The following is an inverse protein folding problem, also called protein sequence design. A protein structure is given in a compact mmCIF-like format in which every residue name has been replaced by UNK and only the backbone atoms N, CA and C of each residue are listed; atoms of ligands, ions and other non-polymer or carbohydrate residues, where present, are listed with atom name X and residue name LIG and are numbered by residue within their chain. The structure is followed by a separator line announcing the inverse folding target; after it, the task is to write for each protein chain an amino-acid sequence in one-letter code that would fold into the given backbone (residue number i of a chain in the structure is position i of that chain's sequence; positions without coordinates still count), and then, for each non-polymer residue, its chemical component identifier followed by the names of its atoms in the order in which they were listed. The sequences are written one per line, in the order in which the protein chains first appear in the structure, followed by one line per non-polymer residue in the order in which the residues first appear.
data_IF_128965938026
#
_entry.id   IF_128965938026
#
_cell.length_a   1.000
_cell.length_b   1.000
_cell.length_c   1.000
_cell.angle_alpha   90.00
_cell.angle_beta   90.00
_cell.angle_gamma   90.00
#
_symmetry.space_group_name_H-M   'P 1'
#
loop_
_entity.id
_entity.type
_entity.pdbx_description
1 polymer ?
#
# COMPACT_ATOMS: atom_id res chain seq x y z
N UNK A 1 -7.09 25.36 -16.97
CA UNK A 1 -7.13 23.93 -16.30
C UNK A 1 -6.90 24.19 -14.86
N UNK A 2 -7.40 23.18 -13.89
CA UNK A 2 -7.14 23.37 -12.82
C UNK A 2 -5.45 22.92 -12.65
N UNK A 3 -5.08 23.23 -11.90
CA UNK A 3 -3.51 23.43 -11.25
C UNK A 3 -3.25 21.67 -10.46
N UNK A 4 -2.65 20.77 -11.10
CA UNK A 4 -2.23 19.26 -10.97
C UNK A 4 -0.79 19.47 -9.96
N UNK A 5 -0.90 18.18 -9.05
CA UNK A 5 0.20 17.54 -9.31
C UNK A 5 1.65 17.23 -9.59
N UNK A 6 0.93 17.07 -11.38
CA UNK A 6 2.17 16.99 -12.09
C UNK A 6 2.89 18.22 -12.66
N UNK A 7 1.57 19.51 -12.86
CA UNK A 7 2.55 20.89 -12.53
C UNK A 7 2.85 20.98 -11.71
N UNK A 8 2.86 20.83 -10.88
CA UNK A 8 3.68 21.20 -8.87
C UNK A 8 5.09 21.01 -9.50
N UNK A 9 5.31 19.31 -9.71
CA UNK A 9 6.62 18.36 -9.90
C UNK A 9 7.05 18.98 -11.06
N UNK A 10 5.89 19.95 -12.19
CA UNK A 10 7.23 19.98 -13.73
C UNK A 10 7.96 21.62 -12.72
N UNK A 11 6.92 22.41 -11.89
CA UNK A 11 7.95 23.60 -12.07
C UNK A 11 8.61 23.62 -10.81
N UNK A 12 8.69 22.61 -9.89
CA UNK A 12 9.85 22.54 -8.62
C UNK A 12 10.96 21.61 -9.34
N UNK A 13 10.65 20.90 -10.50
CA UNK A 13 11.86 19.86 -11.08
C UNK A 13 12.23 20.96 -12.44
N UNK A 14 11.62 22.00 -12.87
CA UNK A 14 12.25 23.12 -13.38
C UNK A 14 13.39 23.55 -13.06
N UNK A 15 13.44 24.13 -11.82
CA UNK A 15 14.66 24.48 -10.80
C UNK A 15 15.71 24.07 -10.33
N UNK A 16 15.63 22.26 -10.15
CA UNK A 16 15.88 21.85 -9.34
C UNK A 16 17.58 21.41 -10.00
N UNK A 17 18.58 21.32 -9.44
CA UNK A 17 19.68 21.02 -10.24
C UNK A 17 20.17 19.76 -10.22
N UNK A 18 19.69 18.54 -9.72
CA UNK A 18 19.06 17.02 -9.06
C UNK A 18 18.09 16.77 -9.36
N UNK A 19 18.35 15.06 -9.61
CA UNK A 19 16.92 14.51 -9.28
C UNK A 19 16.34 14.30 -7.70
N UNK A 20 14.98 14.25 -7.93
CA UNK A 20 14.16 14.71 -6.57
C UNK A 20 13.38 13.38 -6.24
N UNK A 21 13.61 12.65 -5.12
CA UNK A 21 12.82 12.09 -4.49
C UNK A 21 11.05 12.96 -4.84
N UNK A 22 9.93 12.12 -4.74
CA UNK A 22 8.65 12.51 -4.57
C UNK A 22 8.73 13.78 -3.05
N UNK A 23 9.17 13.45 -2.05
CA UNK A 23 9.10 13.95 -1.20
C UNK A 23 10.24 15.09 -0.76
N UNK A 24 11.39 15.13 -1.67
CA UNK A 24 12.09 16.15 -1.95
C UNK A 24 11.24 17.11 -2.92
N UNK A 25 10.79 16.88 -3.68
CA UNK A 25 9.56 17.39 -4.87
C UNK A 25 8.65 18.05 -3.86
N UNK A 26 8.12 17.34 -3.04
CA UNK A 26 6.91 18.07 -2.19
C UNK A 26 7.20 18.98 -1.27
N UNK A 27 8.40 18.88 -0.78
CA UNK A 27 9.00 19.64 0.66
C UNK A 27 9.46 21.35 -0.50
N UNK A 28 10.31 21.21 -1.30
CA UNK A 28 10.65 22.24 -1.97
C UNK A 28 9.51 23.07 -2.38
N UNK A 29 8.29 22.20 -3.20
CA UNK A 29 7.50 22.85 -3.53
C UNK A 29 6.08 23.61 -2.48
N UNK A 30 6.61 23.18 -1.21
CA UNK A 30 6.10 24.03 -0.31
C UNK A 30 6.56 25.28 0.01
N UNK A 31 8.02 25.32 -0.05
CA UNK A 31 9.38 25.93 0.28
C UNK A 31 8.64 27.45 -0.86
N UNK A 32 8.24 27.35 -2.44
CA UNK A 32 7.94 27.75 -3.26
C UNK A 32 6.28 28.25 -3.33
N UNK A 33 5.89 27.94 -2.13
CA UNK A 33 4.29 28.31 -1.67
C UNK A 33 3.81 27.70 -2.86
N UNK A 34 3.84 26.35 -3.82
CA UNK A 34 2.99 26.40 -4.99
C UNK A 34 1.66 24.89 -4.24
N UNK A 35 2.29 24.61 -3.02
CA UNK A 35 0.86 24.46 -2.42
C UNK A 35 -0.58 24.88 -2.45
N UNK A 36 -0.47 25.64 -2.58
CA UNK A 36 -1.19 26.57 -2.32
C UNK A 36 -2.57 27.05 -3.96
N UNK A 37 -1.57 26.41 -4.77
CA UNK A 37 -2.31 26.73 -6.36
C UNK A 37 -2.92 25.14 -6.66
N UNK A 38 -2.68 24.17 -5.63
CA UNK A 38 -3.49 23.13 -5.30
C UNK A 38 -4.96 23.22 -4.59
N UNK A 39 -5.85 22.15 -5.89
CA UNK A 39 -7.10 23.00 -5.16
C UNK A 39 -7.48 21.66 -3.81
N UNK A 40 -7.00 20.75 -3.77
CA UNK A 40 -7.30 19.85 -2.94
C UNK A 40 -6.01 19.32 -2.70
N UNK A 41 -5.32 18.39 -1.35
CA UNK A 41 -3.99 18.41 -0.86
C UNK A 41 -4.18 16.79 -0.24
N UNK A 42 -5.30 16.15 0.20
CA UNK A 42 -5.25 15.53 0.85
C UNK A 42 -4.87 15.50 2.32
N UNK A 43 -4.46 14.01 3.19
CA UNK A 43 -3.82 13.77 4.39
C UNK A 43 -2.28 13.80 4.31
N UNK A 44 -1.91 13.66 2.77
CA UNK A 44 -0.70 12.67 3.12
C UNK A 44 -0.46 12.81 1.31
N UNK A 45 -0.13 14.61 0.60
CA UNK A 45 0.13 15.13 -0.68
C UNK A 45 1.29 14.81 -1.12
N UNK A 46 2.38 14.78 -0.41
CA UNK A 46 3.62 13.84 -0.95
C UNK A 46 3.37 12.58 -1.78
N UNK A 47 2.45 11.37 -0.91
CA UNK A 47 2.29 10.08 -1.66
C UNK A 47 1.24 10.75 -2.39
N UNK A 48 0.66 11.36 -2.72
CA UNK A 48 -0.59 11.96 -3.33
C UNK A 48 0.59 11.90 -5.03
N UNK A 49 1.50 13.09 -4.95
CA UNK A 49 2.39 13.54 -5.62
C UNK A 49 3.63 12.23 -6.57
N UNK A 50 3.85 11.64 -5.11
CA UNK A 50 4.97 10.30 -5.45
C UNK A 50 3.82 9.10 -6.51
N UNK A 51 2.57 9.13 -6.36
CA UNK A 51 1.36 8.26 -7.09
C UNK A 51 1.38 8.34 -8.16
N UNK A 52 1.18 10.07 -8.65
CA UNK A 52 1.04 10.42 -9.75
C UNK A 52 2.19 10.37 -10.71
N UNK A 53 3.20 10.85 -10.13
CA UNK A 53 4.96 10.37 -10.63
C UNK A 53 4.92 9.35 -11.34
N UNK A 54 4.88 7.97 -10.49
CA UNK A 54 4.79 6.58 -10.66
C UNK A 54 3.95 6.28 -12.00
N UNK A 55 2.19 6.88 -11.66
CA UNK A 55 1.51 5.93 -12.77
C UNK A 55 2.24 7.05 -14.28
N UNK A 56 2.30 8.28 -14.10
CA UNK A 56 2.66 9.24 -15.47
C UNK A 56 3.89 8.20 -16.10
N UNK A 57 5.29 8.26 -15.23
CA UNK A 57 6.39 7.75 -16.14
C UNK A 57 6.02 5.89 -16.36
N UNK A 58 4.93 5.42 -15.53
CA UNK A 58 4.95 3.92 -16.05
C UNK A 58 3.80 3.86 -17.50
N UNK A 59 3.00 4.09 -17.29
CA UNK A 59 1.54 4.50 -18.50
C UNK A 59 1.66 5.31 -19.96
N UNK A 60 2.39 6.79 -19.10
CA UNK A 60 3.26 7.96 -20.62
C UNK A 60 4.42 7.40 -21.35
N UNK A 61 4.24 6.52 -22.44
CA UNK A 61 5.78 6.40 -23.04
C UNK A 61 6.12 8.18 -23.15
N UNK A 62 5.51 9.24 -23.42
CA UNK A 62 5.76 10.61 -23.72
C UNK A 62 5.86 11.63 -22.72
N UNK A 63 5.94 11.04 -21.65
CA UNK A 63 5.92 11.31 -20.01
C UNK A 63 6.96 12.28 -20.00
N UNK A 64 6.37 13.94 -19.52
CA UNK A 64 7.77 14.85 -19.70
C UNK A 64 8.72 14.23 -18.21
N UNK A 65 8.49 13.68 -17.40
CA UNK A 65 9.38 12.58 -16.09
C UNK A 65 10.01 11.71 -16.62
N UNK A 66 11.25 11.24 -16.34
CA UNK A 66 12.14 10.35 -16.12
C UNK A 66 12.42 9.33 -14.64
N UNK A 67 12.36 8.57 -14.90
CA UNK A 67 12.63 7.91 -13.43
C UNK A 67 14.25 7.25 -12.93
N UNK A 68 14.83 7.63 -12.56
CA UNK A 68 16.50 7.57 -11.88
C UNK A 68 16.55 6.97 -10.52
N UNK A 69 17.52 5.70 -10.40
CA UNK A 69 17.36 4.59 -9.57
C UNK A 69 16.04 4.10 -8.91
N UNK A 70 16.11 3.35 -8.10
CA UNK A 70 14.97 2.45 -7.53
C UNK A 70 15.25 2.05 -6.01
N UNK A 71 16.42 2.82 -5.73
CA UNK A 71 15.93 3.09 -3.96
C UNK A 71 17.06 3.85 -3.08
N UNK A 72 16.15 5.34 -3.15
CA UNK A 72 15.45 6.48 -3.29
C UNK A 72 15.25 6.28 -4.76
N UNK A 73 13.64 5.90 -5.08
CA UNK A 73 13.29 6.00 -6.48
C UNK A 73 13.41 8.29 -6.60
N UNK A 74 14.12 8.53 -8.02
CA UNK A 74 14.45 10.19 -7.98
C UNK A 74 13.45 10.04 -9.01
N UNK A 75 12.92 11.06 -9.41
CA UNK A 75 12.11 11.71 -10.53
C UNK A 75 12.89 13.23 -10.75
N UNK A 76 12.93 13.02 -12.62
CA UNK A 76 13.41 14.44 -13.19
C UNK A 76 12.82 14.69 -14.45
N UNK A 77 13.40 15.98 -15.07
CA UNK A 77 12.63 15.96 -16.50
C UNK A 77 13.18 15.71 -18.01
N UNK A 78 12.38 15.10 -18.46
CA UNK A 78 12.89 14.16 -19.79
C UNK A 78 13.43 15.10 -20.17
N UNK A 79 13.26 16.35 -20.53
CA UNK A 79 14.15 17.26 -21.45
C UNK A 79 15.90 17.64 -20.98
N UNK A 80 15.74 17.37 -19.54
CA UNK A 80 17.41 17.92 -19.11
C UNK A 80 17.77 16.19 -18.52
N UNK A 81 17.39 14.98 -19.44
CA UNK A 81 17.95 14.10 -19.03
C UNK A 81 19.65 14.20 -19.27
N UNK A 82 20.13 14.94 -20.19
CA UNK A 82 21.44 15.20 -20.62
C UNK A 82 22.45 16.22 -19.61
N UNK A 83 21.70 16.56 -18.34
CA UNK A 83 22.47 17.40 -17.29
C UNK A 83 22.77 16.45 -16.43
N UNK A 84 22.26 15.12 -15.89
CA UNK A 84 22.64 14.01 -14.87
C UNK A 84 23.88 14.12 -15.61
N UNK A 85 25.10 14.14 -14.56
CA UNK A 85 26.31 13.81 -14.53
C UNK A 85 26.56 12.10 -14.43
N UNK A 86 27.35 11.35 -15.32
CA UNK A 86 27.54 9.65 -15.06
C UNK A 86 28.12 9.67 -14.15
N UNK A 87 28.68 10.64 -13.36
CA UNK A 87 29.19 10.33 -11.95
C UNK A 87 27.93 10.39 -10.59
N UNK A 88 26.84 11.24 -10.78
CA UNK A 88 25.60 10.89 -10.32
C UNK A 88 25.01 9.60 -10.80
N UNK A 89 24.69 8.93 -11.87
CA UNK A 89 24.32 7.58 -12.23
C UNK A 89 25.05 6.35 -11.65
N UNK A 90 26.39 7.14 -11.73
CA UNK A 90 27.23 5.85 -11.31
C UNK A 90 27.43 5.25 -9.71
N UNK A 91 27.09 6.45 -8.93
CA UNK A 91 26.89 6.81 -7.51
C UNK A 91 25.34 6.43 -7.21
N UNK A 92 24.52 6.37 -7.90
CA UNK A 92 22.81 6.00 -7.29
C UNK A 92 23.51 4.28 -8.10
N UNK A 93 23.63 3.66 -9.11
CA UNK A 93 23.92 2.21 -9.33
C UNK A 93 25.03 1.68 -8.28
N UNK A 94 26.31 2.43 -7.72
CA UNK A 94 27.07 1.75 -6.93
C UNK A 94 26.38 1.39 -5.02
N UNK A 95 25.06 2.50 -5.16
CA UNK A 95 24.10 2.76 -3.65
C UNK A 95 23.71 0.94 -3.85
N UNK A 96 22.65 1.30 -5.48
CA UNK A 96 21.76 -0.07 -5.14
C UNK A 96 22.70 -1.44 -5.31
N UNK A 97 23.85 -1.58 -5.78
CA UNK A 97 24.76 -2.41 -5.75
C UNK A 97 25.15 -2.84 -4.45
N UNK A 98 25.35 -1.99 -3.71
CA UNK A 98 25.99 -2.10 -2.16
C UNK A 98 24.53 -2.83 -1.58
N UNK A 99 23.13 -2.39 -1.40
CA UNK A 99 22.38 -2.39 -0.79
C UNK A 99 22.06 -4.32 -1.58
N UNK A 100 21.82 -4.34 -2.56
CA UNK A 100 21.28 -5.48 -3.33
C UNK A 100 22.30 -7.03 -2.33
N UNK A 101 23.54 -6.70 -2.15
CA UNK A 101 24.18 -7.19 -1.24
C UNK A 101 24.21 -7.57 0.17
N UNK A 102 23.42 -6.73 0.44
CA UNK A 102 22.82 -6.65 2.60
C UNK A 102 21.48 -7.69 2.70
N UNK A 103 22.15 -8.66 2.81
CA UNK A 103 20.71 -10.04 3.08
C UNK A 103 19.90 -8.94 4.11
N UNK A 104 18.85 -8.51 4.35
CA UNK A 104 18.11 -7.81 5.51
C UNK A 104 17.35 -9.10 5.86
N UNK A 105 17.61 -9.34 7.02
CA UNK A 105 16.99 -10.28 8.34
C UNK A 105 15.91 -9.37 9.28
N UNK A 106 14.82 -9.13 8.01
CA UNK A 106 13.25 -8.61 8.93
C UNK A 106 12.38 -9.80 8.69
N UNK A 107 11.29 -9.84 9.90
CA UNK A 107 9.98 -10.74 9.30
C UNK A 107 9.03 -10.47 9.19
N UNK A 108 7.59 -11.26 8.33
CA UNK A 108 6.92 -10.53 7.92
C UNK A 108 6.04 -9.52 8.40
N UNK A 109 6.09 -9.80 10.15
CA UNK A 109 5.51 -9.04 11.17
C UNK A 109 5.96 -7.50 10.76
N UNK A 110 7.46 -7.36 10.71
CA UNK A 110 7.82 -5.85 10.27
C UNK A 110 7.12 -4.98 8.94
N UNK A 111 6.37 -5.65 8.38
CA UNK A 111 5.86 -5.35 7.13
C UNK A 111 4.52 -4.39 7.21
N UNK A 112 4.16 -5.14 8.42
CA UNK A 112 2.76 -4.45 8.93
C UNK A 112 2.75 -3.58 8.92
N UNK A 113 3.20 -2.60 9.51
CA UNK A 113 3.69 -0.88 9.70
C UNK A 113 3.56 -0.45 8.55
N UNK A 114 4.08 -0.87 7.37
CA UNK A 114 4.67 -0.24 6.25
C UNK A 114 3.63 -0.88 5.48
N UNK A 115 2.22 -1.87 5.12
CA UNK A 115 1.47 -2.06 4.68
C UNK A 115 0.28 -1.14 5.64
N UNK A 116 0.17 -1.04 6.43
CA UNK A 116 -1.04 -0.27 7.23
C UNK A 116 -0.63 0.90 6.81
N UNK A 117 0.47 1.86 6.32
CA UNK A 117 0.74 3.19 6.18
C UNK A 117 0.59 3.52 4.56
N UNK A 118 0.68 2.52 4.22
CA UNK A 118 0.86 2.05 2.37
C UNK A 118 -0.92 1.90 1.67
N UNK A 119 -1.81 1.60 2.89
CA UNK A 119 -3.38 1.13 2.44
C UNK A 119 -4.13 2.14 2.99
N UNK A 120 -3.11 3.22 3.68
CA UNK A 120 -3.88 4.55 4.26
C UNK A 120 -3.75 5.58 3.67
N UNK A 121 -2.38 4.78 3.04
CA UNK A 121 -1.85 6.86 2.57
C UNK A 121 -1.92 6.65 0.77
N UNK A 122 -1.85 5.85 0.29
CA UNK A 122 -1.42 5.42 -1.09
C UNK A 122 -3.19 6.02 -1.71
N UNK A 123 -2.83 6.88 -2.77
CA UNK A 123 -4.27 7.40 -3.31
C UNK A 123 -4.82 6.56 -4.33
N UNK A 124 -3.94 5.69 -5.11
CA UNK A 124 -4.10 4.65 -5.51
C UNK A 124 -4.66 3.30 -5.25
N UNK A 125 -4.77 2.81 -4.00
CA UNK A 125 -5.01 1.80 -3.40
C UNK A 125 -6.53 2.37 -2.54
N UNK A 126 -7.29 1.70 -2.58
CA UNK A 126 -8.67 1.99 -2.15
C UNK A 126 -9.59 2.98 -3.03
N UNK A 127 -8.72 3.45 -4.05
CA UNK A 127 -9.05 4.48 -4.77
C UNK A 127 -9.37 5.66 -4.37
N UNK A 128 -8.27 6.43 -3.51
CA UNK A 128 -8.22 7.16 -2.84
C UNK A 128 -8.71 7.37 -0.95
N UNK A 129 -9.34 5.89 -0.66
CA UNK A 129 -9.84 6.00 0.28
C UNK A 129 -9.35 5.95 1.43
N UNK A 130 -8.88 6.21 3.22
CA UNK A 130 -8.18 6.00 4.00
C UNK A 130 -8.77 4.18 4.26
N UNK A 131 -7.25 3.49 4.27
CA UNK A 131 -7.97 1.98 5.08
C UNK A 131 -7.19 1.98 6.33
N UNK A 132 -8.30 1.68 7.10
CA UNK A 132 -7.81 0.92 8.56
C UNK A 132 -7.57 -0.42 8.74
N UNK A 133 -6.31 -0.94 9.24
CA UNK A 133 -6.20 -1.89 9.72
C UNK A 133 -5.97 -2.31 10.60
N UNK A 134 -6.03 -3.55 10.80
CA UNK A 134 -6.01 -4.54 12.23
C UNK A 134 -5.36 -5.49 11.60
N UNK A 135 -3.56 -5.82 12.54
CA UNK A 135 -2.96 -7.13 12.50
C UNK A 135 -3.85 -7.90 13.03
N UNK A 136 -3.99 -9.20 13.01
CA UNK A 136 -4.38 -10.52 13.66
C UNK A 136 -3.12 -11.51 13.85
N UNK A 137 -3.52 -12.24 15.36
CA UNK A 137 -2.25 -12.69 15.52
C UNK A 137 -2.55 -14.18 15.73
N UNK A 138 -1.96 -15.16 15.21
CA UNK A 138 -2.23 -16.73 15.30
C UNK A 138 -2.09 -17.16 16.48
N UNK A 139 -1.16 -17.07 16.81
CA UNK A 139 -0.96 -17.37 18.47
C UNK A 139 -2.25 -16.86 19.56
N UNK A 140 -2.96 -16.43 19.18
CA UNK A 140 -4.44 -16.12 20.13
C UNK A 140 -5.81 -17.05 19.65
N UNK A 141 -5.32 -17.75 18.82
CA UNK A 141 -6.43 -18.34 18.07
C UNK A 141 -6.65 -19.69 18.74
N UNK A 142 -8.03 -21.11 19.05
CA UNK A 142 -7.80 -21.40 20.02
C UNK A 142 -7.41 -22.81 19.32
N UNK A 143 -6.99 -23.30 18.34
CA UNK A 143 -6.47 -24.83 17.67
C UNK A 143 -5.41 -24.43 17.07
N UNK A 144 -3.79 -24.95 17.32
CA UNK A 144 -3.35 -24.68 16.77
C UNK A 144 -3.22 -25.45 15.10
N UNK A 145 -2.59 -25.09 14.00
CA UNK A 145 -1.94 -25.85 12.82
C UNK A 145 -3.23 -26.06 11.76
N UNK A 146 -4.79 -25.90 12.39
CA UNK A 146 -5.86 -25.58 11.54
C UNK A 146 -5.98 -24.53 11.20
N UNK A 147 -5.41 -23.56 11.39
CA UNK A 147 -5.97 -21.75 11.03
C UNK A 147 -4.77 -21.66 10.43
N UNK A 148 -3.92 -21.86 10.05
CA UNK A 148 -3.17 -20.95 9.08
C UNK A 148 -3.43 -20.76 7.75
N UNK A 149 -4.18 -21.65 7.32
CA UNK A 149 -5.55 -21.39 6.20
C UNK A 149 -6.75 -20.56 6.60
N UNK A 150 -6.93 -20.22 7.71
CA UNK A 150 -8.30 -19.30 8.23
C UNK A 150 -8.06 -18.04 8.42
N UNK A 151 -7.00 -17.50 9.37
CA UNK A 151 -7.11 -16.70 9.34
C UNK A 151 -5.85 -15.75 8.59
N UNK A 152 -6.23 -14.47 8.02
CA UNK A 152 -5.31 -13.47 6.98
C UNK A 152 -4.21 -13.02 8.63
N UNK A 153 -2.91 -12.49 7.54
CA UNK A 153 -2.25 -11.81 8.58
C UNK A 153 -2.59 -10.24 9.01
N UNK A 154 -3.49 -9.64 8.39
CA UNK A 154 -4.17 -8.26 8.68
C UNK A 154 -5.36 -8.27 7.37
N UNK A 155 -6.31 -7.77 8.58
CA UNK A 155 -7.66 -7.38 7.87
C UNK A 155 -7.66 -5.94 7.98
N UNK A 156 -8.48 -5.12 7.03
CA UNK A 156 -9.12 -3.81 7.07
C UNK A 156 -10.50 -3.72 6.88
N UNK A 157 -10.98 -2.26 6.79
CA UNK A 157 -12.30 -1.71 6.55
C UNK A 157 -11.45 -0.26 6.04
N UNK A 158 -13.02 0.19 5.33
CA UNK A 158 -13.05 1.34 5.07
C UNK A 158 -14.70 2.08 5.35
N UNK A 159 -14.94 2.96 6.00
CA UNK A 159 -15.97 3.59 6.19
C UNK A 159 -16.17 4.56 5.92
N UNK A 160 -16.83 5.27 4.85
CA UNK A 160 -17.02 6.82 4.08
C UNK A 160 -17.55 7.86 5.43
N UNK A 161 -17.23 7.90 6.46
CA UNK A 161 -17.59 8.53 7.56
C UNK A 161 -17.20 9.93 7.34
N UNK A 162 -15.88 10.24 6.90
CA UNK A 162 -15.51 11.45 6.57
C UNK A 162 -15.61 11.77 5.39
N UNK A 163 -16.64 11.08 4.28
CA UNK A 163 -16.10 11.57 2.90
C UNK A 163 -17.87 11.72 2.64
N UNK A 164 -18.57 11.00 3.53
CA UNK A 164 -20.44 11.29 3.21
C UNK A 164 -21.16 12.19 3.66
N UNK A 165 -21.86 12.70 3.46
CA UNK A 165 -22.70 13.40 4.24
C UNK A 165 -24.12 12.31 5.09
N UNK A 166 -24.29 12.60 6.70
CA UNK A 166 -24.70 11.22 7.15
C UNK A 166 -26.29 11.03 7.18
N UNK A 167 -26.75 12.00 6.07
CA UNK A 167 -27.93 11.51 5.40
C UNK A 167 -27.67 10.92 4.20
N UNK A 168 -26.92 10.84 4.05
CA UNK A 168 -26.35 9.47 2.77
C UNK A 168 -25.90 8.05 3.31
N UNK A 169 -25.44 8.66 4.73
CA UNK A 169 -24.96 7.17 5.10
C UNK A 169 -26.18 6.48 5.55
N UNK A 170 -27.04 7.16 5.90
CA UNK A 170 -28.08 6.68 6.76
C UNK A 170 -29.12 6.21 5.84
N UNK A 171 -29.57 6.93 4.76
CA UNK A 171 -30.04 6.18 3.53
C UNK A 171 -29.78 4.86 2.79
N UNK A 172 -28.09 4.79 2.93
CA UNK A 172 -27.81 4.06 2.22
C UNK A 172 -27.87 2.70 2.91
N UNK A 173 -27.85 2.83 4.50
CA UNK A 173 -28.30 1.93 5.16
C UNK A 173 -29.54 1.03 5.58
N UNK A 174 -30.83 1.71 4.66
CA UNK A 174 -31.79 1.98 4.36
C UNK A 174 -31.86 0.99 3.21
N UNK A 175 -31.15 1.14 2.35
CA UNK A 175 -31.01 0.19 1.10
C UNK A 175 -30.01 -1.25 1.34
N UNK A 176 -29.65 -1.34 2.09
CA UNK A 176 -29.26 -2.97 2.35
C UNK A 176 -28.00 -3.01 1.45
N UNK A 177 -27.47 -1.76 1.03
CA UNK A 177 -25.92 -1.84 0.69
C UNK A 177 -24.78 -1.48 1.25
N UNK A 178 -23.94 -2.31 1.32
CA UNK A 178 -23.03 -2.45 2.50
C UNK A 178 -22.22 -1.29 2.65
N UNK A 179 -22.15 -0.29 3.10
CA UNK A 179 -21.13 0.67 3.19
C UNK A 179 -19.80 0.52 3.44
N UNK A 180 -19.59 -0.38 4.43
CA UNK A 180 -18.73 -0.85 4.93
C UNK A 180 -18.12 -1.85 4.19
N UNK A 181 -16.59 -1.68 3.68
CA UNK A 181 -15.42 -2.01 2.78
C UNK A 181 -14.46 -2.88 3.40
N UNK A 182 -14.96 -4.26 3.29
CA UNK A 182 -14.02 -5.04 4.21
C UNK A 182 -12.49 -5.58 3.30
N UNK A 183 -11.34 -5.80 3.64
CA UNK A 183 -10.18 -6.18 3.22
C UNK A 183 -9.68 -7.01 4.02
N UNK A 184 -8.71 -8.47 3.16
CA UNK A 184 -8.18 -8.79 4.02
C UNK A 184 -6.74 -9.08 3.31
N UNK A 185 -5.83 -8.87 3.83
CA UNK A 185 -4.07 -9.23 3.38
C UNK A 185 -3.16 -10.53 3.79
N UNK A 186 -2.73 -11.35 3.11
CA UNK A 186 -1.54 -12.48 3.36
C UNK A 186 -0.52 -11.89 3.08
N UNK A 187 0.84 -11.79 3.83
CA UNK A 187 2.00 -11.05 4.07
C UNK A 187 2.78 -12.04 3.59
N UNK A 188 3.80 -11.63 2.87
CA UNK A 188 5.01 -12.81 2.37
C UNK A 188 6.35 -12.23 2.03
N UNK A 189 7.54 -12.31 2.92
CA UNK A 189 8.83 -12.12 2.99
C UNK A 189 9.14 -11.81 1.17
N UNK A 190 8.80 -12.55 0.46
CA UNK A 190 9.39 -12.74 -1.11
C UNK A 190 8.29 -13.98 -1.64
N UNK A 191 8.29 -13.66 -3.04
CA UNK A 191 7.49 -14.32 -4.00
C UNK A 191 8.22 -14.73 -4.83
N UNK A 192 8.71 -16.24 -5.48
CA UNK A 192 9.42 -17.13 -6.37
C UNK A 192 8.76 -18.02 -6.90
N UNK A 193 9.09 -18.74 -7.87
CA UNK A 193 8.38 -19.99 -8.54
C UNK A 193 8.38 -21.31 -7.59
N UNK A 194 8.92 -21.31 -6.80
CA UNK A 194 8.76 -22.26 -5.08
C UNK A 194 7.83 -21.82 -4.72
N UNK A 195 6.88 -20.98 -4.28
CA UNK A 195 6.38 -20.63 -3.28
C UNK A 195 4.87 -20.06 -3.94
N UNK A 196 4.74 -19.61 -4.90
CA UNK A 196 3.42 -18.82 -5.45
C UNK A 196 2.63 -18.94 -5.44
N UNK A 197 2.26 -20.41 -5.62
CA UNK A 197 0.80 -21.21 -5.52
C UNK A 197 0.20 -21.26 -4.08
N UNK A 198 1.41 -22.00 -3.03
CA UNK A 198 0.88 -21.87 -2.13
C UNK A 198 0.65 -20.32 -1.21
N UNK A 199 0.87 -19.97 -1.51
CA UNK A 199 1.51 -17.79 -1.12
C UNK A 199 -0.34 -17.21 -1.71
N UNK A 200 -0.56 -17.67 -2.93
CA UNK A 200 -1.40 -17.19 -3.58
C UNK A 200 -3.11 -18.33 -2.77
N UNK A 201 -3.02 -18.99 -3.21
CA UNK A 201 -4.12 -20.11 -2.30
C UNK A 201 -3.91 -19.85 -1.00
N UNK A 202 -2.90 -19.40 0.05
CA UNK A 202 -3.09 -19.08 1.36
C UNK A 202 -3.94 -17.67 1.11
N UNK A 203 -3.72 -16.71 0.44
CA UNK A 203 -4.32 -15.85 0.27
C UNK A 203 -6.34 -15.83 0.07
N UNK A 204 -6.52 -16.82 -1.21
CA UNK A 204 -7.97 -16.84 -1.78
C UNK A 204 -8.22 -17.35 -0.56
N UNK A 205 -7.67 -18.36 0.24
CA UNK A 205 -8.49 -19.21 1.23
C UNK A 205 -8.88 -17.91 2.40
N UNK A 206 -8.36 -17.22 2.65
CA UNK A 206 -8.29 -16.35 3.70
C UNK A 206 -9.24 -14.94 3.77
N UNK A 207 -9.48 -15.36 3.04
CA UNK A 207 -10.14 -13.86 2.16
C UNK A 207 -11.50 -13.86 1.37
N UNK A 208 -12.34 -14.90 1.62
CA UNK A 208 -13.58 -15.22 1.27
C UNK A 208 -14.38 -14.48 2.20
N UNK A 209 -14.27 -14.03 2.79
CA UNK A 209 -15.40 -13.04 4.02
C UNK A 209 -15.66 -11.64 3.57
N UNK A 210 -14.06 -11.33 3.16
CA UNK A 210 -13.55 -10.02 2.48
C UNK A 210 -14.20 -9.17 0.88
N UNK A 211 -14.45 -7.99 0.82
CA UNK A 211 -14.90 -7.58 -0.68
C UNK A 211 -13.54 -7.73 -1.38
N UNK A 212 -12.41 -7.14 -1.06
CA UNK A 212 -11.00 -7.16 -1.60
C UNK A 212 -9.95 -7.87 -1.05
N UNK A 213 -9.43 -9.05 -1.54
CA UNK A 213 -8.21 -10.11 -0.75
C UNK A 213 -7.46 -10.21 -1.56
N UNK A 214 -5.95 -9.10 -0.70
CA UNK A 214 -4.50 -9.14 -1.15
C UNK A 214 -3.38 -10.33 -0.91
N UNK A 215 -2.37 -10.89 -1.78
CA UNK A 215 -1.43 -11.03 -1.48
C UNK A 215 -0.40 -9.90 -1.39
N UNK A 216 0.45 -9.73 -0.66
CA UNK A 216 1.18 -8.76 -0.13
C UNK A 216 2.58 -9.30 -0.14
N UNK A 217 3.72 -8.76 -1.00
CA UNK A 217 5.16 -9.19 -0.75
C UNK A 217 5.98 -7.77 -0.89
N UNK A 218 7.04 -8.22 -0.32
CA UNK A 218 8.23 -7.10 0.07
C UNK A 218 9.32 -7.49 -0.82
N UNK A 219 9.16 -8.54 -1.53
CA UNK A 219 10.25 -9.38 -2.39
C UNK A 219 9.20 -10.07 -3.75
N UNK A 220 9.08 -9.34 -4.99
CA UNK A 220 8.34 -10.46 -5.70
C UNK A 220 9.94 -10.46 -7.26
N UNK A 221 9.95 -11.75 -7.35
CA UNK A 221 11.19 -12.31 -8.13
C UNK A 221 10.56 -11.54 -9.76
N UNK A 222 11.13 -11.01 -10.05
CA UNK A 222 11.03 -10.06 -11.77
C UNK A 222 11.22 -10.97 -12.79
N UNK A 223 10.45 -12.25 -13.21
CA UNK A 223 10.70 -13.39 -13.88
C UNK A 223 9.07 -13.01 -14.63
N UNK A 224 9.07 -13.17 -16.14
CA UNK A 224 8.05 -12.81 -16.98
C UNK A 224 7.10 -13.87 -16.97
N UNK A 225 7.22 -15.07 -16.64
CA UNK A 225 6.93 -16.31 -16.66
C UNK A 225 5.74 -16.41 -15.21
N UNK A 226 6.58 -15.90 -14.46
CA UNK A 226 6.07 -15.47 -12.95
C UNK A 226 5.30 -14.79 -12.79
N UNK A 227 5.26 -13.75 -13.25
CA UNK A 227 4.35 -11.93 -13.68
C UNK A 227 3.05 -12.87 -14.29
N UNK A 228 3.28 -13.63 -15.57
CA UNK A 228 1.91 -14.46 -16.06
C UNK A 228 1.60 -15.00 -15.08
N UNK A 229 2.37 -15.66 -14.71
CA UNK A 229 1.12 -16.80 -13.64
C UNK A 229 0.72 -15.90 -12.69
N UNK A 230 1.16 -15.21 -12.28
CA UNK A 230 0.30 -14.09 -11.30
C UNK A 230 -0.91 -13.57 -11.60
N UNK A 231 -0.42 -13.08 -12.77
CA UNK A 231 -1.92 -12.40 -13.15
C UNK A 231 -3.02 -13.05 -13.84
N UNK A 232 -2.39 -14.50 -14.50
CA UNK A 232 -3.51 -15.28 -14.53
C UNK A 232 -4.12 -15.77 -13.45
N UNK A 233 -4.01 -16.15 -11.88
CA UNK A 233 -4.09 -16.36 -10.95
C UNK A 233 -5.55 -15.38 -10.47
N UNK A 234 -4.97 -13.96 -10.19
CA UNK A 234 -5.30 -13.22 -10.48
C UNK A 234 -7.07 -12.74 -11.04
N UNK A 235 -6.54 -13.22 -11.87
CA UNK A 235 -7.35 -12.75 -13.28
C UNK A 235 -8.74 -14.09 -12.90
N UNK A 236 -8.36 -15.31 -12.44
CA UNK A 236 -9.28 -16.58 -12.22
C UNK A 236 -10.13 -16.15 -10.71
N UNK A 237 -9.10 -15.71 -9.66
CA UNK A 237 -9.06 -16.37 -8.50
C UNK A 237 -9.68 -14.52 -7.52
N UNK A 238 -9.17 -13.79 -8.13
CA UNK A 238 -9.53 -12.18 -7.80
C UNK A 238 -8.72 -11.48 -6.72
N UNK A 239 -7.66 -12.39 -6.50
CA UNK A 239 -7.21 -11.97 -5.41
C UNK A 239 -5.83 -10.94 -6.10
N UNK A 240 -5.76 -9.94 -5.52
CA UNK A 240 -5.22 -8.98 -6.04
C UNK A 240 -3.11 -8.94 -5.45
N UNK A 241 -2.48 -8.73 -6.16
CA UNK A 241 -1.11 -8.59 -5.68
C UNK A 241 -0.73 -7.13 -5.69
N UNK A 242 0.18 -6.82 -4.16
CA UNK A 242 1.02 -5.28 -3.54
C UNK A 242 2.36 -6.12 -4.06
N UNK A 243 2.91 -5.10 -4.64
CA UNK A 243 4.88 -5.46 -4.26
C UNK A 243 4.80 -3.92 -3.03
N UNK A 244 4.85 -4.50 -1.65
CA UNK A 244 5.51 -3.35 -1.19
C UNK A 244 7.13 -3.17 -0.99
N UNK A 245 7.22 -2.11 -1.25
CA UNK A 245 8.79 -1.92 -1.02
C UNK A 245 9.27 -1.14 0.19
N UNK A 246 9.96 -2.30 0.67
CA UNK A 246 10.25 -2.30 2.25
C UNK A 246 11.40 -1.11 2.68
N UNK A 247 11.71 -0.68 1.21
CA UNK A 247 13.09 0.27 1.59
C UNK A 247 12.46 1.75 1.16
N UNK A 248 11.43 1.61 0.21
CA UNK A 248 10.80 3.04 0.05
C UNK A 248 9.29 2.74 -0.23
N UNK A 249 8.74 3.03 0.63
CA UNK A 249 6.96 2.41 0.94
C UNK A 249 6.05 3.20 -0.21
N UNK A 250 6.51 4.30 -0.67
CA UNK A 250 5.88 5.53 -1.60
C UNK A 250 6.12 4.61 -2.91
N UNK A 251 7.22 3.91 -2.91
CA UNK A 251 7.38 2.93 -4.46
C UNK A 251 6.70 2.03 -4.30
N UNK A 252 5.94 1.52 -3.42
CA UNK A 252 4.74 0.21 -3.23
C UNK A 252 3.89 0.62 -4.74
N UNK A 253 3.26 -0.84 -5.34
CA UNK A 253 2.97 -0.75 -6.29
C UNK A 253 1.01 -1.88 -6.32
N UNK A 254 0.34 -1.44 -6.41
CA UNK A 254 -0.62 -2.23 -6.43
C UNK A 254 -0.24 -3.50 -8.24
N UNK A 255 0.36 -4.56 -8.14
CA UNK A 255 0.83 -4.81 -9.22
C UNK A 255 -0.21 -5.69 -9.89
N UNK A 256 -1.56 -6.37 -9.40
CA UNK A 256 -2.44 -6.82 -10.25
C UNK A 256 -3.74 -6.58 -8.78
N UNK A 257 -4.93 -5.71 -9.44
CA UNK A 257 -6.23 -5.43 -8.50
C UNK A 257 -6.72 -6.01 -8.15
N UNK A 258 -7.32 -6.54 -6.67
CA UNK A 258 -8.54 -7.51 -6.92
C UNK A 258 -9.34 -7.28 -7.45
N UNK A 259 -10.19 -7.81 -7.54
CA UNK A 259 -12.00 -7.97 -7.77
C UNK A 259 -12.74 -8.04 -6.75
N UNK A 260 -13.62 -7.22 -6.68
CA UNK A 260 -14.49 -6.87 -5.72
C UNK A 260 -15.56 -7.47 -5.44
N UNK A 261 -15.73 -8.18 -4.61
CA UNK A 261 -17.12 -9.17 -4.06
C UNK A 261 -18.01 -8.56 -3.35
N UNK A 262 -19.18 -8.54 -3.98
CA UNK A 262 -20.39 -8.37 -3.43
C UNK A 262 -20.74 -9.07 -2.61
N UNK A 263 -21.11 -10.44 -2.64
CA UNK A 263 -21.45 -11.79 -1.47
C UNK A 263 -19.97 -11.96 -0.72
N UNK A 264 -20.24 -11.70 0.25
CA UNK A 264 -19.22 -12.18 1.47
C UNK A 264 -20.19 -13.47 2.30
N UNK A 265 -18.84 -14.53 2.57
CA UNK A 265 -19.03 -15.60 3.20
C UNK A 265 -19.45 -15.46 4.83
N UNK A 266 -20.74 -14.81 5.51
CA UNK A 266 -20.47 -14.72 6.16
C UNK A 266 -20.46 -16.10 7.44
N UNK A 267 -20.42 -17.21 7.09
CA UNK A 267 -19.91 -18.38 7.67
C UNK A 267 -18.64 -18.35 7.89
N UNK A 268 -17.76 -18.34 7.23
CA UNK A 268 -16.71 -18.20 6.93
C UNK A 268 -16.17 -17.02 8.73
N UNK A 269 -16.93 -15.74 7.89
CA UNK A 269 -16.81 -14.69 9.13
C UNK A 269 -17.06 -15.31 10.38
N UNK A 270 -18.06 -15.65 10.34
CA UNK A 270 -18.34 -16.20 11.52
C UNK A 270 -17.30 -17.31 12.46
N UNK A 271 -17.44 -17.79 12.06
CA UNK A 271 -16.03 -19.08 12.51
C UNK A 271 -14.71 -17.74 12.90
N UNK A 272 -14.11 -16.88 12.33
CA UNK A 272 -13.45 -16.48 12.22
C UNK A 272 -13.63 -15.92 13.59
N UNK A 273 -15.18 -15.20 13.96
CA UNK A 273 -15.10 -14.79 15.19
C UNK A 273 -14.79 -15.66 16.38
N UNK A 274 -15.80 -16.57 16.42
CA UNK A 274 -15.63 -17.55 17.45
C UNK A 274 -14.06 -18.50 17.92
N UNK A 275 -12.72 -18.25 16.79
CA UNK A 275 -11.61 -18.93 17.06
C UNK A 275 -10.51 -17.76 16.93
N UNK A 276 -10.82 -16.68 16.73
CA UNK A 276 -9.81 -15.68 16.58
C UNK A 276 -10.72 -14.11 17.81
N UNK A 277 -10.17 -14.00 18.81
CA UNK A 277 -10.07 -12.31 19.50
C UNK A 277 -9.67 -11.43 18.97
N UNK A 278 -8.83 -11.45 17.86
CA UNK A 278 -8.36 -10.06 17.43
C UNK A 278 -9.60 -9.71 16.50
N UNK A 279 -9.72 -10.97 15.56
CA UNK A 279 -10.51 -10.94 14.23
C UNK A 279 -12.45 -10.64 15.26
N UNK A 280 -12.93 -11.00 16.13
CA UNK A 280 -14.05 -10.55 17.06
C UNK A 280 -14.26 -9.46 17.58
N UNK A 281 -12.46 -8.50 17.92
CA UNK A 281 -12.67 -7.21 18.73
C UNK A 281 -12.63 -6.65 17.12
N UNK A 282 -12.06 -6.43 16.21
CA UNK A 282 -12.08 -5.82 15.19
C UNK A 282 -13.72 -5.49 14.25
N UNK A 283 -14.19 -7.01 14.49
CA UNK A 283 -15.82 -6.71 14.14
C UNK A 283 -16.36 -5.52 14.66
N UNK A 284 -16.30 -6.12 16.11
CA UNK A 284 -17.10 -5.22 16.91
C UNK A 284 -17.00 -3.68 17.31
N UNK A 285 -14.95 -2.85 17.02
CA UNK A 285 -14.59 -2.12 16.75
C UNK A 285 -15.20 -0.85 15.42
N UNK A 286 -15.39 -2.23 14.32
CA UNK A 286 -16.18 -1.44 13.22
C UNK A 286 -17.64 -1.35 13.21
N UNK A 287 -18.43 -1.87 14.07
CA UNK A 287 -19.80 -1.76 14.29
C UNK A 287 -20.12 -0.20 15.35
N UNK A 288 -18.89 -0.30 16.54
CA UNK A 288 -18.81 0.48 17.60
C UNK A 288 -19.26 2.50 16.44
N UNK A 289 -17.50 2.03 15.44
CA UNK A 289 -17.17 3.23 14.52
C UNK A 289 -18.89 3.47 13.55
N UNK A 290 -18.98 2.91 12.99
CA UNK A 290 -20.40 2.55 12.59
C UNK A 290 -21.91 3.20 13.12
N UNK A 291 -21.99 2.90 14.05
CA UNK A 291 -23.17 3.22 15.77
C UNK A 291 -22.76 4.50 15.91
N UNK A 292 -21.70 5.13 16.33
CA UNK A 292 -20.80 6.50 16.44
C UNK A 292 -20.41 7.33 15.74
N UNK A 293 -20.71 7.22 14.36
CA UNK A 293 -20.18 7.92 13.23
C UNK A 293 -19.06 8.46 13.49
N UNK A 294 -18.43 7.90 13.60
CA UNK A 294 -16.76 8.32 14.41
C UNK A 294 -15.55 7.05 14.47
N UNK A 295 -14.31 7.31 13.66
CA UNK A 295 -13.26 6.30 13.90
C UNK A 295 -12.54 6.66 14.82
N UNK A 296 -12.84 5.45 15.90
CA UNK A 296 -11.86 5.69 17.36
C UNK A 296 -10.62 5.15 16.48
N UNK A 297 -9.79 5.77 15.71
CA UNK A 297 -8.25 4.97 15.28
C UNK A 297 -7.37 4.40 16.21
N UNK A 298 -7.38 4.83 17.73
CA UNK A 298 -6.41 4.16 18.51
C UNK A 298 -6.91 1.88 18.84
N UNK A 299 -8.14 1.99 18.67
CA UNK A 299 -8.35 0.82 18.23
C UNK A 299 -7.91 -0.17 17.13
N UNK A 300 -6.80 0.86 16.11
CA UNK A 300 -6.87 -0.16 14.59
C UNK A 300 -4.95 0.44 14.82
N UNK A 301 -4.29 -0.55 13.88
CA UNK A 301 -3.48 -0.29 13.83
C UNK A 301 -2.34 0.98 13.58
N UNK A 302 -1.65 1.83 14.34
CA UNK A 302 -0.78 2.64 14.13
C UNK A 302 -0.38 3.15 12.88
N UNK A 303 -0.65 4.39 12.19
CA UNK A 303 -0.22 4.70 10.84
C UNK A 303 1.16 5.42 11.49
N UNK A 304 2.62 5.13 10.60
CA UNK A 304 3.16 5.77 10.72
C UNK A 304 3.56 7.39 10.35
N UNK A 305 3.89 7.93 11.20
CA UNK A 305 3.93 10.07 10.80
C UNK A 305 5.20 10.21 9.87
N UNK A 306 6.64 9.10 9.87
CA UNK A 306 7.56 9.02 9.19
C UNK A 306 7.86 7.40 8.76
N UNK A 307 7.63 6.86 8.14
CA UNK A 307 8.11 5.61 7.20
C UNK A 307 9.30 5.24 7.05
N UNK A 308 10.09 7.00 6.27
CA UNK A 308 11.71 6.34 6.68
C UNK A 308 12.68 6.37 7.98
N UNK A 309 11.46 6.73 8.99
CA UNK A 309 12.54 6.11 10.36
C UNK A 309 12.56 4.89 10.73
N UNK A 310 11.23 4.72 10.58
CA UNK A 310 10.47 3.02 10.99
C UNK A 310 11.83 2.09 10.49
N UNK A 311 11.81 2.35 8.92
CA UNK A 311 12.31 1.39 7.88
C UNK A 311 14.30 1.43 8.39
N UNK A 312 14.53 2.97 8.49
CA UNK A 312 16.10 3.46 9.29
C UNK A 312 16.40 2.09 10.45
N UNK A 313 15.64 2.32 11.28
CA UNK A 313 15.29 1.24 12.50
C UNK A 313 15.41 0.10 12.34
N UNK A 314 14.65 -0.50 11.37
CA UNK A 314 14.54 -2.11 10.70
C UNK A 314 15.90 -2.37 9.92
N UNK A 315 16.88 -1.55 9.43
CA UNK A 315 18.19 -1.70 8.88
C UNK A 315 18.90 -1.48 9.71
N UNK A 316 19.02 -0.70 10.93
CA UNK A 316 19.97 -0.97 11.71
C UNK A 316 19.86 -2.17 12.78
N UNK A 317 18.39 -2.87 13.15
CA UNK A 317 18.33 -4.07 13.84
C UNK A 317 19.32 -5.16 13.21
N UNK A 318 19.01 -5.19 11.75
CA UNK A 318 20.10 -6.15 11.06
C UNK A 318 20.98 -6.62 10.78
N UNK A 319 21.68 -5.37 11.59
CA UNK A 319 23.31 -5.26 11.46
C UNK A 319 23.80 -5.62 13.33
N UNK A 320 22.74 -6.02 13.87
CA UNK A 320 23.35 -6.90 15.34
C UNK A 320 22.88 -8.59 14.99
#
# INVERSE_FOLDING_TARGET
MAYTFLDFAMEVLTDADKPLTHQEIWQRGVELELNKKLSSTGKTPWASLGARLYVEVKENPDSKFIRIGNNPVRFFLASRKNEISEELLNRIESYERKEKTSQFNFNERDLHPLLTYFVYSNPAFGRGKNIFTKTIYHEVSKRRGYNEWLHPDMVGFYLPLEDWNNNLIEFNRLSDNNTVKLFSFEIKKSINKSNYRESYFQAVSNSSWANEGYLVSADIVQDDDLLAELERLTTSFGIGIIHLDFKDIDSSLVLFPAKIKTNLDWETMNKLCEQNKDFEKFIQDVKIDYDSKRIHKSEYDPILENPEDYIKRLFQKSKK
#
